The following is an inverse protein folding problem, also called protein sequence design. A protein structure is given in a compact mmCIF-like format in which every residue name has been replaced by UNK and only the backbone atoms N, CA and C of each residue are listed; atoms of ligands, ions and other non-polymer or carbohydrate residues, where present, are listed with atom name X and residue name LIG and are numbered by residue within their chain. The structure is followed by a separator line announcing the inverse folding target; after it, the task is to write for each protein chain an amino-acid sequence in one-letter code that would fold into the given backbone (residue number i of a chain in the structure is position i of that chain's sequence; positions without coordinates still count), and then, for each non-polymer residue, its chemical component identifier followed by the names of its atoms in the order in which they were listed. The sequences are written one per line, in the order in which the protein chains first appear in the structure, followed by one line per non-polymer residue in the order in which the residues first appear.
data_IF_198684425934
#
_entry.id   IF_198684425934
#
_cell.length_a   1.000
_cell.length_b   1.000
_cell.length_c   1.000
_cell.angle_alpha   90.00
_cell.angle_beta   90.00
_cell.angle_gamma   90.00
#
_symmetry.space_group_name_H-M   'P 1'
#
loop_
_entity.id
_entity.type
_entity.pdbx_description
1 polymer ?
#
# COMPACT_ATOMS: atom_id res chain seq x y z
N UNK A 1 -20.20 8.62 5.71
CA UNK A 1 -19.59 7.65 5.25
C UNK A 1 -20.20 6.50 4.88
N UNK A 2 -20.24 5.44 4.21
CA UNK A 2 -20.92 3.89 4.79
C UNK A 2 -20.28 3.14 5.40
N UNK A 3 -21.00 2.77 6.07
CA UNK A 3 -20.00 1.64 7.32
C UNK A 3 -20.67 0.35 6.58
N UNK A 4 -18.86 -0.13 6.29
CA UNK A 4 -19.24 -1.78 5.59
C UNK A 4 -18.29 -2.61 6.19
N UNK A 5 -17.87 -2.11 7.29
CA UNK A 5 -16.85 -3.05 8.37
C UNK A 5 -17.29 -2.32 9.78
N UNK A 6 -18.22 -3.61 10.41
CA UNK A 6 -19.10 -3.14 11.65
C UNK A 6 -19.54 -1.79 11.52
N UNK A 7 -18.65 -0.81 12.97
CA UNK A 7 -19.24 0.70 12.93
C UNK A 7 -18.33 1.57 12.03
N UNK A 8 -17.27 0.78 11.36
CA UNK A 8 -16.31 1.20 10.39
C UNK A 8 -16.80 1.38 8.83
N UNK A 9 -15.74 2.56 8.28
CA UNK A 9 -15.66 2.44 6.90
C UNK A 9 -14.11 1.88 6.24
N UNK A 10 -14.31 1.35 5.42
CA UNK A 10 -13.36 0.49 5.01
C UNK A 10 -12.92 0.59 3.71
N UNK A 11 -12.21 0.78 2.90
CA UNK A 11 -11.45 0.05 1.26
C UNK A 11 -12.54 1.27 0.63
N UNK A 12 -12.96 2.37 0.59
CA UNK A 12 -14.18 3.54 -0.09
C UNK A 12 -15.35 3.12 -0.33
N UNK A 13 -15.72 2.12 0.91
CA UNK A 13 -17.09 1.76 1.15
C UNK A 13 -17.80 0.43 0.69
N UNK A 14 -18.76 0.69 -0.03
CA UNK A 14 -19.70 -1.09 -0.36
C UNK A 14 -19.11 -1.64 -1.88
N UNK A 15 -19.10 -0.19 -2.43
CA UNK A 15 -18.88 -0.26 -3.81
C UNK A 15 -17.26 0.70 -4.02
N UNK A 16 -16.40 0.36 -3.83
CA UNK A 16 -14.85 0.92 -3.65
C UNK A 16 -14.73 0.78 -5.25
N UNK A 17 -13.31 1.53 -5.16
CA UNK A 17 -12.96 1.87 -6.60
C UNK A 17 -12.15 0.18 -7.21
N UNK A 18 -12.18 -0.54 -6.19
CA UNK A 18 -11.48 -1.63 -6.62
C UNK A 18 -12.70 -2.38 -7.34
N UNK A 19 -14.35 -2.29 -7.53
CA UNK A 19 -15.38 -2.27 -7.54
C UNK A 19 -15.95 -1.63 -8.96
N UNK A 20 -15.50 -0.48 -9.72
CA UNK A 20 -15.56 0.32 -10.29
C UNK A 20 -15.42 0.24 -11.40
N UNK A 21 -16.05 0.57 -12.93
CA UNK A 21 -15.62 0.58 -14.36
C UNK A 21 -14.60 1.73 -14.48
N UNK A 22 -13.61 1.67 -15.04
CA UNK A 22 -12.48 2.63 -15.40
C UNK A 22 -12.55 2.41 -16.79
N UNK A 23 -12.61 3.66 -17.04
CA UNK A 23 -11.74 3.98 -18.80
C UNK A 23 -10.33 4.39 -18.87
N UNK A 24 -9.96 3.20 -19.50
CA UNK A 24 -8.83 2.77 -19.22
C UNK A 24 -7.86 3.21 -20.93
N UNK A 25 -6.33 3.62 -21.15
CA UNK A 25 -5.77 3.94 -22.31
C UNK A 25 -4.08 3.41 -22.21
N UNK A 26 -3.79 2.78 -23.63
CA UNK A 26 -2.60 2.01 -23.02
C UNK A 26 -1.47 3.12 -23.00
N UNK A 27 -0.78 2.96 -22.12
CA UNK A 27 0.81 3.71 -22.52
C UNK A 27 1.39 2.85 -23.10
N UNK A 28 2.51 3.28 -24.06
CA UNK A 28 3.51 2.74 -24.25
C UNK A 28 4.31 3.42 -24.89
N UNK A 29 6.22 3.60 -24.95
CA UNK A 29 6.76 4.73 -25.24
C UNK A 29 7.75 3.60 -25.39
N UNK A 30 9.24 3.78 -26.09
CA UNK A 30 10.49 3.26 -26.05
C UNK A 30 10.91 2.71 -24.96
N UNK A 31 10.37 3.17 -23.54
CA UNK A 31 10.94 2.95 -21.58
C UNK A 31 9.99 1.90 -21.17
N UNK A 32 8.66 2.39 -21.05
CA UNK A 32 8.29 1.46 -20.71
C UNK A 32 6.56 0.90 -21.52
N UNK A 33 6.14 0.27 -20.91
CA UNK A 33 4.33 -0.17 -21.23
C UNK A 33 3.51 -0.04 -20.08
N UNK A 34 2.43 0.18 -20.22
CA UNK A 34 1.45 -0.10 -18.95
C UNK A 34 0.01 0.78 -19.63
N UNK A 35 -1.14 1.30 -18.28
CA UNK A 35 -2.28 1.79 -18.73
C UNK A 35 -2.05 2.75 -17.91
N UNK A 36 -2.80 3.78 -18.36
CA UNK A 36 -3.41 5.03 -17.71
C UNK A 36 -5.01 4.48 -17.76
N UNK A 37 -5.53 4.28 -16.04
CA UNK A 37 -7.18 4.41 -16.58
C UNK A 37 -7.56 5.34 -15.14
N UNK A 38 -8.95 6.10 -15.80
CA UNK A 38 -9.52 7.09 -15.00
C UNK A 38 -10.80 7.00 -14.88
N UNK A 39 -11.10 7.75 -13.69
CA UNK A 39 -12.47 7.30 -13.10
C UNK A 39 -12.83 8.32 -12.35
N UNK A 40 -14.45 8.59 -12.86
CA UNK A 40 -14.82 10.09 -11.78
C UNK A 40 -15.76 9.87 -11.11
N UNK A 41 -15.55 9.78 -9.66
CA UNK A 41 -16.58 9.66 -8.50
C UNK A 41 -17.55 10.74 -8.32
N UNK A 42 -19.23 10.58 -8.27
CA UNK A 42 -20.08 11.59 -8.36
C UNK A 42 -20.10 12.43 -7.04
N UNK A 43 -20.10 13.33 -6.76
CA UNK A 43 -20.75 14.25 -5.38
C UNK A 43 -21.23 13.03 -4.61
N UNK A 44 -21.24 12.37 -3.55
CA UNK A 44 -21.61 11.53 -2.35
C UNK A 44 -21.70 10.49 -2.43
N UNK A 45 -20.91 9.84 -3.61
CA UNK A 45 -21.07 8.15 -3.84
C UNK A 45 -20.21 7.95 -2.77
N UNK A 46 -20.15 6.93 -1.84
CA UNK A 46 -20.20 5.88 -0.86
C UNK A 46 -20.29 7.28 0.33
N UNK A 47 -20.59 8.15 0.19
CA UNK A 47 -21.22 9.05 1.06
C UNK A 47 -19.38 10.44 0.98
N UNK A 48 -18.82 10.57 0.20
CA UNK A 48 -17.63 11.10 0.12
C UNK A 48 -18.35 12.77 -0.97
N UNK A 49 -18.02 14.06 -0.16
CA UNK A 49 -18.21 15.25 -0.88
C UNK A 49 -17.66 15.23 -1.84
N UNK A 50 -18.04 15.59 -2.47
CA UNK A 50 -17.98 16.92 -4.08
C UNK A 50 -17.72 15.76 -4.86
N UNK A 51 -17.47 15.88 -6.59
CA UNK A 51 -17.04 15.32 -7.52
C UNK A 51 -15.23 14.62 -7.23
N UNK A 52 -14.95 13.78 -7.49
CA UNK A 52 -13.19 13.17 -7.41
C UNK A 52 -12.68 12.73 -8.49
N UNK A 53 -12.06 13.14 -9.81
CA UNK A 53 -11.67 13.02 -10.71
C UNK A 53 -10.38 12.04 -9.94
N UNK A 54 -9.94 10.67 -10.59
CA UNK A 54 -8.76 9.72 -10.55
C UNK A 54 -7.97 9.50 -11.29
N UNK A 55 -7.08 9.28 -11.65
CA UNK A 55 -5.98 8.65 -12.84
C UNK A 55 -4.95 7.96 -12.48
N UNK A 56 -5.01 6.74 -12.19
CA UNK A 56 -3.92 5.64 -12.06
C UNK A 56 -3.22 4.96 -13.05
N UNK A 57 -2.24 5.76 -13.20
CA UNK A 57 -1.15 4.77 -14.22
C UNK A 57 -0.75 3.52 -13.41
N UNK A 58 -0.28 2.59 -14.23
CA UNK A 58 0.65 1.61 -13.99
C UNK A 58 1.65 0.93 -14.92
N UNK A 59 2.48 1.10 -15.15
CA UNK A 59 3.89 1.11 -15.86
C UNK A 59 4.98 -0.45 -15.40
N UNK A 60 5.18 -1.12 -16.40
CA UNK A 60 6.25 -1.66 -16.54
C UNK A 60 7.69 -1.04 -17.77
N UNK A 61 8.84 -0.88 -16.69
CA UNK A 61 9.66 -0.28 -17.88
C UNK A 61 10.76 -1.36 -17.80
N UNK A 62 11.65 -0.86 -18.64
CA UNK A 62 12.57 -2.20 -19.01
C UNK A 62 13.86 -2.60 -18.15
N UNK A 63 13.88 -1.72 -16.90
CA UNK A 63 14.55 -2.55 -15.73
C UNK A 63 13.69 -2.86 -14.54
N UNK A 64 12.59 -3.11 -15.20
CA UNK A 64 11.57 -4.14 -14.35
C UNK A 64 11.31 -3.39 -13.46
N UNK A 65 10.87 -2.38 -13.23
CA UNK A 65 10.24 -1.64 -12.57
C UNK A 65 9.04 -1.52 -12.52
N UNK A 66 7.68 -1.72 -11.72
CA UNK A 66 6.72 -1.35 -11.34
C UNK A 66 6.16 -0.09 -10.97
N UNK A 67 5.91 0.86 -12.19
CA UNK A 67 5.58 2.25 -11.73
C UNK A 67 4.22 2.66 -11.50
N UNK A 68 3.27 2.65 -10.23
CA UNK A 68 2.15 3.21 -9.66
C UNK A 68 2.39 4.82 -9.52
N UNK A 69 1.32 5.69 -10.36
CA UNK A 69 1.10 6.83 -10.31
C UNK A 69 -0.04 6.90 -9.71
N UNK A 70 -0.56 8.06 -9.01
CA UNK A 70 -2.01 8.60 -8.95
C UNK A 70 -1.66 9.98 -8.96
N UNK A 71 -3.01 10.00 -9.32
CA UNK A 71 -3.25 12.20 -9.34
C UNK A 71 -4.84 11.88 -9.18
N UNK A 72 -5.14 12.92 -8.06
CA UNK A 72 -6.49 12.93 -7.88
C UNK A 72 -7.21 14.87 -7.78
N UNK A 73 -8.10 15.28 -8.27
CA UNK A 73 -8.62 16.07 -8.28
C UNK A 73 -10.17 16.55 -8.23
N UNK A 74 -10.20 17.27 -7.12
CA UNK A 74 -11.81 17.37 -6.43
C UNK A 74 -12.10 18.61 -6.62
N UNK A 75 -13.33 19.12 -6.70
CA UNK A 75 -14.32 19.84 -6.58
C UNK A 75 -14.88 20.78 -5.14
N UNK A 76 -14.58 19.82 -3.96
CA UNK A 76 -15.47 20.08 -3.19
C UNK A 76 -14.14 19.58 -1.74
N UNK A 77 -14.05 19.86 -0.58
CA UNK A 77 -13.04 19.84 0.24
C UNK A 77 -13.70 18.17 0.60
N UNK A 78 -12.65 16.92 0.52
CA UNK A 78 -12.86 15.46 0.70
C UNK A 78 -11.57 14.98 1.11
N UNK A 79 -11.88 13.97 1.54
CA UNK A 79 -10.67 12.53 1.93
C UNK A 79 -10.53 11.80 0.63
N UNK A 80 -9.24 11.97 0.50
CA UNK A 80 -8.49 11.10 -0.73
C UNK A 80 -7.31 10.34 0.11
N UNK A 81 -7.40 9.10 0.24
CA UNK A 81 -6.36 8.31 0.01
C UNK A 81 -6.28 7.09 -0.48
N UNK A 82 -5.74 7.02 -1.32
CA UNK A 82 -5.43 5.79 -2.69
C UNK A 82 -3.77 4.90 -2.23
N UNK A 83 -4.61 3.66 -2.30
CA UNK A 83 -3.37 2.92 -2.16
C UNK A 83 -3.60 1.66 -3.64
N UNK A 84 -2.70 0.86 -3.60
CA UNK A 84 -2.28 -0.19 -4.36
C UNK A 84 -2.76 -1.24 -2.76
N UNK A 85 -3.39 -2.79 -3.49
CA UNK A 85 -3.17 -3.41 -2.15
C UNK A 85 -2.97 -5.02 -2.86
N UNK A 86 -1.68 -4.78 -3.24
CA UNK A 86 -1.18 -5.90 -4.04
C UNK A 86 -0.44 -6.76 -2.86
N UNK A 87 -1.06 -8.03 -2.70
CA UNK A 87 0.09 -8.97 -1.84
C UNK A 87 1.16 -9.80 -2.53
N UNK A 88 2.52 -9.75 -2.35
CA UNK A 88 3.50 -10.01 -2.96
C UNK A 88 3.87 -11.33 -2.81
N UNK A 89 4.51 -12.30 -3.24
CA UNK A 89 5.12 -13.51 -3.07
C UNK A 89 5.95 -13.61 -3.71
N UNK A 90 7.75 -13.60 -3.61
CA UNK A 90 8.96 -13.80 -4.73
C UNK A 90 8.93 -15.36 -4.28
N UNK A 91 8.44 -16.01 -3.70
CA UNK A 91 9.05 -17.52 -4.01
C UNK A 91 8.60 -18.26 -5.70
N UNK A 92 7.90 -17.17 -5.96
CA UNK A 92 7.20 -17.96 -7.20
C UNK A 92 6.42 -18.86 -7.26
N UNK A 93 5.79 -19.35 -6.46
CA UNK A 93 4.39 -20.41 -6.23
C UNK A 93 3.52 -19.95 -4.76
N UNK A 94 2.34 -19.57 -5.51
CA UNK A 94 1.59 -18.80 -4.34
C UNK A 94 1.04 -20.26 -3.20
N UNK A 95 1.57 -21.53 -3.83
CA UNK A 95 0.87 -22.02 -2.36
C UNK A 95 1.91 -22.16 -1.08
N UNK A 96 3.43 -21.26 -1.53
CA UNK A 96 4.24 -21.32 -0.82
C UNK A 96 4.21 -19.97 0.10
N UNK A 97 4.40 -19.85 1.30
CA UNK A 97 4.40 -19.14 2.40
C UNK A 97 5.62 -18.00 2.24
N UNK A 98 5.03 -16.88 2.53
CA UNK A 98 5.94 -15.85 2.94
C UNK A 98 6.66 -15.46 3.85
N UNK A 99 6.29 -16.38 5.14
CA UNK A 99 7.35 -16.73 6.49
C UNK A 99 8.79 -15.90 6.14
N UNK A 100 9.38 -17.19 5.59
CA UNK A 100 10.60 -17.53 4.91
C UNK A 100 11.20 -16.21 4.18
N UNK A 101 10.41 -15.26 3.59
CA UNK A 101 11.31 -13.70 2.93
C UNK A 101 11.92 -12.66 4.21
N UNK A 102 12.55 -12.35 3.81
CA UNK A 102 13.55 -11.40 4.70
C UNK A 102 12.63 -9.69 3.88
N UNK A 103 12.52 -9.28 5.33
CA UNK A 103 11.46 -8.00 5.32
C UNK A 103 12.54 -6.61 5.97
N UNK A 104 12.53 -5.76 5.37
CA UNK A 104 13.04 -4.67 6.06
C UNK A 104 12.63 -3.37 5.61
N UNK A 105 12.36 -2.48 6.25
CA UNK A 105 11.47 -1.31 6.15
C UNK A 105 12.05 -0.33 6.85
N UNK A 106 12.68 0.82 6.40
CA UNK A 106 12.93 2.29 6.55
C UNK A 106 11.84 3.06 7.33
N UNK A 107 11.50 2.51 9.04
CA UNK A 107 11.29 3.85 9.67
C UNK A 107 11.37 2.99 10.98
N UNK A 108 11.41 4.05 11.93
CA UNK A 108 11.17 4.02 13.21
C UNK A 108 9.97 3.99 14.27
N UNK A 109 9.21 3.79 13.58
CA UNK A 109 7.80 4.14 14.02
C UNK A 109 6.98 3.82 13.37
N UNK A 110 5.35 3.05 14.01
CA UNK A 110 4.62 2.33 13.38
C UNK A 110 3.06 3.15 14.16
N UNK A 111 2.14 2.94 13.65
CA UNK A 111 0.46 3.34 14.29
C UNK A 111 0.25 2.14 14.76
N UNK A 112 0.23 2.05 16.35
CA UNK A 112 -0.85 0.70 16.80
C UNK A 112 -2.27 1.19 16.70
N UNK A 113 -3.49 -0.22 16.70
CA UNK A 113 -4.64 -0.09 16.25
C UNK A 113 -4.79 -1.02 17.27
N UNK A 114 -6.38 -0.34 17.64
CA UNK A 114 -7.03 -1.04 18.81
C UNK A 114 -7.26 -2.66 18.38
N UNK A 115 -8.66 -3.14 18.57
CA UNK A 115 -9.33 -4.78 18.72
C UNK A 115 -10.00 -4.65 17.57
N UNK A 116 -10.27 -3.95 16.52
CA UNK A 116 -11.18 -3.74 15.60
C UNK A 116 -10.11 -2.78 13.99
N UNK A 117 -9.16 -3.07 14.27
CA UNK A 117 -7.70 -2.72 13.78
C UNK A 117 -8.18 -1.03 13.31
N UNK A 118 -8.43 -0.39 14.51
CA UNK A 118 -8.19 1.38 14.04
C UNK A 118 -7.29 1.44 14.30
N UNK A 119 -6.31 2.80 13.97
CA UNK A 119 -5.47 3.10 14.31
C UNK A 119 -5.93 3.82 15.71
N UNK A 120 -4.87 4.15 16.63
CA UNK A 120 -5.41 4.67 17.80
C UNK A 120 -5.17 6.08 17.86
N UNK A 121 -4.43 6.61 16.86
CA UNK A 121 -4.04 7.94 16.75
C UNK A 121 -2.33 8.29 17.08
N UNK A 122 -1.84 7.05 17.93
CA UNK A 122 -0.47 7.10 18.73
C UNK A 122 0.30 6.60 17.85
N UNK A 123 1.28 7.52 17.93
CA UNK A 123 2.96 7.04 16.79
C UNK A 123 3.53 6.22 17.98
N UNK A 124 4.13 4.72 17.95
CA UNK A 124 5.19 3.82 18.96
C UNK A 124 6.13 3.92 18.16
N UNK A 125 7.25 3.44 19.24
CA UNK A 125 9.05 3.29 18.41
C UNK A 125 8.38 1.55 17.82
N UNK A 126 9.33 1.73 16.48
CA UNK A 126 9.61 0.25 16.40
C UNK A 126 10.61 -0.61 17.51
N UNK A 127 11.69 -0.01 18.10
CA UNK A 127 12.53 -0.23 18.54
C UNK A 127 11.67 -1.58 20.08
N UNK A 128 12.70 -2.97 19.54
CA UNK A 128 12.34 -3.94 20.90
C UNK A 128 10.71 -4.70 20.61
N UNK A 129 9.99 -3.93 19.63
CA UNK A 129 9.07 -4.65 19.52
C UNK A 129 9.02 -5.98 18.31
N UNK A 130 7.91 -6.52 18.52
CA UNK A 130 7.77 -7.68 16.91
C UNK A 130 8.05 -6.46 15.64
N UNK A 131 7.63 -5.42 15.50
CA UNK A 131 7.21 -4.58 14.14
C UNK A 131 8.65 -3.89 14.06
N UNK A 132 9.92 -4.09 14.52
CA UNK A 132 11.47 -3.81 14.08
C UNK A 132 11.88 -4.30 12.98
N UNK A 133 11.33 -3.69 11.78
CA UNK A 133 12.51 -4.58 10.35
C UNK A 133 13.26 -3.22 10.23
N UNK A 134 13.42 -2.25 11.33
CA UNK A 134 14.85 -1.78 11.00
C UNK A 134 16.06 -2.35 10.59
N UNK A 135 16.43 -3.79 10.64
CA UNK A 135 17.55 -4.46 9.75
C UNK A 135 16.38 -5.61 9.20
N UNK A 136 17.12 -6.52 8.29
CA UNK A 136 16.12 -7.44 7.76
C UNK A 136 15.88 -8.69 8.68
N UNK A 137 14.94 -9.24 8.72
CA UNK A 137 14.43 -10.28 10.05
C UNK A 137 13.18 -10.87 8.70
N UNK A 138 13.34 -12.36 8.93
CA UNK A 138 12.02 -13.21 8.46
C UNK A 138 11.04 -12.72 9.42
N UNK A 139 10.09 -12.97 7.55
CA UNK A 139 8.21 -11.97 8.23
C UNK A 139 7.72 -13.21 9.52
N UNK A 140 8.29 -14.69 9.36
CA UNK A 140 7.57 -15.10 10.05
C UNK A 140 8.50 -14.98 11.52
N UNK A 141 9.92 -14.86 11.90
CA UNK A 141 10.49 -14.85 13.04
C UNK A 141 9.64 -14.71 14.18
N UNK A 142 8.66 -13.06 14.31
CA UNK A 142 7.96 -12.80 15.03
C UNK A 142 6.29 -12.59 14.76
N UNK A 143 6.12 -12.97 13.80
CA UNK A 143 4.95 -13.27 13.59
C UNK A 143 3.77 -13.64 14.73
N UNK A 144 3.87 -14.41 15.01
CA UNK A 144 3.24 -15.38 16.44
C UNK A 144 3.12 -14.18 17.64
N UNK A 145 3.91 -13.17 17.47
CA UNK A 145 4.03 -12.30 18.82
C UNK A 145 2.79 -11.26 18.34
N UNK A 146 2.34 -10.93 17.39
CA UNK A 146 1.33 -10.06 16.95
C UNK A 146 -0.14 -10.98 15.99
N UNK A 147 -0.78 -11.08 16.96
CA UNK A 147 -2.23 -11.48 17.24
C UNK A 147 -2.81 -10.68 15.43
N UNK A 148 -3.50 -11.75 14.96
CA UNK A 148 -3.43 -11.76 13.38
C UNK A 148 -2.94 -11.07 12.73
N UNK A 149 -1.10 -11.44 12.94
CA UNK A 149 -0.17 -11.20 12.59
C UNK A 149 -0.08 -9.64 11.47
N UNK A 150 0.81 -9.04 10.42
CA UNK A 150 1.26 -7.94 10.53
C UNK A 150 0.15 -7.16 9.29
N UNK A 151 -0.43 -6.43 10.24
CA UNK A 151 -1.05 -5.41 9.19
C UNK A 151 -1.44 -4.17 9.61
N UNK A 152 -0.58 -3.74 9.65
CA UNK A 152 0.14 -2.33 10.49
C UNK A 152 0.66 -1.24 9.66
N UNK A 153 0.56 0.01 10.15
CA UNK A 153 1.20 1.13 8.99
C UNK A 153 2.50 0.96 9.68
N UNK A 154 3.62 1.52 8.92
CA UNK A 154 4.85 1.96 9.40
C UNK A 154 5.01 3.56 8.83
N UNK A 155 5.36 4.31 9.82
CA UNK A 155 5.86 5.68 9.86
C UNK A 155 7.24 5.98 9.39
N UNK A 156 7.59 6.48 7.97
CA UNK A 156 8.58 6.27 7.21
C UNK A 156 9.81 7.37 7.44
N UNK A 157 10.24 7.27 7.60
CA UNK A 157 11.55 7.57 7.98
C UNK A 157 12.18 8.94 7.07
N UNK A 158 11.58 9.24 6.39
CA UNK A 158 11.96 10.47 5.38
C UNK A 158 10.70 11.54 5.42
N UNK A 159 11.62 12.36 5.21
CA UNK A 159 10.73 14.03 5.74
C UNK A 159 10.14 14.75 4.21
N UNK A 160 10.27 14.22 3.35
CA UNK A 160 9.91 15.05 1.97
C UNK A 160 9.68 13.64 0.84
N UNK A 161 9.05 14.17 -0.06
CA UNK A 161 7.89 13.79 -1.02
C UNK A 161 8.88 12.89 -1.91
N UNK A 162 10.23 13.08 -1.68
CA UNK A 162 11.12 12.32 -2.65
C UNK A 162 11.11 10.83 -2.85
N UNK A 163 11.19 10.26 -4.21
CA UNK A 163 11.37 8.90 -4.59
C UNK A 163 12.21 7.77 -4.24
N UNK A 164 12.29 7.63 -3.01
CA UNK A 164 13.22 7.04 -2.08
C UNK A 164 12.75 5.48 -1.90
N UNK A 165 13.86 4.28 -1.82
CA UNK A 165 13.65 3.44 -0.74
C UNK A 165 13.47 3.33 -0.04
N UNK A 166 12.21 2.75 0.53
CA UNK A 166 11.92 2.69 1.82
C UNK A 166 11.24 1.14 2.48
N UNK A 167 11.56 0.19 1.25
CA UNK A 167 11.48 -1.08 2.29
C UNK A 167 12.23 -1.96 1.27
N UNK A 168 12.57 -3.08 1.53
CA UNK A 168 13.24 -4.14 0.48
C UNK A 168 12.64 -5.51 1.12
N UNK A 169 12.28 -6.61 -0.07
CA UNK A 169 12.03 -7.92 0.36
C UNK A 169 12.59 -8.58 -0.63
N UNK A 170 13.36 -9.89 0.43
CA UNK A 170 14.21 -11.19 0.05
C UNK A 170 13.97 -12.25 0.35
N UNK A 171 13.33 -13.15 -0.98
CA UNK A 171 13.36 -14.85 -0.77
C UNK A 171 14.71 -15.25 -1.04
N UNK A 172 15.36 -16.22 0.03
CA UNK A 172 16.59 -16.38 -0.03
C UNK A 172 16.18 -17.75 -0.79
N UNK A 173 15.67 -18.35 -1.22
CA UNK A 173 15.27 -19.54 -1.70
C UNK A 173 14.90 -19.32 -3.06
N UNK A 174 14.92 -18.71 -3.96
CA UNK A 174 14.27 -18.21 -4.96
C UNK A 174 15.14 -17.09 -5.78
N UNK A 175 15.90 -16.51 -4.37
CA UNK A 175 16.99 -15.56 -5.22
C UNK A 175 16.40 -14.50 -5.75
N UNK A 176 14.66 -14.08 -5.48
CA UNK A 176 14.27 -12.53 -5.54
C UNK A 176 14.53 -11.79 -4.72
N UNK A 177 14.62 -10.63 -5.08
CA UNK A 177 14.48 -9.29 -4.46
C UNK A 177 13.61 -8.15 -4.97
N UNK A 178 12.66 -7.30 -3.81
CA UNK A 178 11.97 -6.79 -4.36
C UNK A 178 12.67 -5.31 -3.72
N UNK A 179 12.28 -4.42 -4.38
CA UNK A 179 12.55 -2.90 -3.51
C UNK A 179 11.23 -2.28 -3.43
N UNK A 180 10.15 -1.22 -2.56
CA UNK A 180 9.53 -0.35 -2.69
C UNK A 180 10.33 0.61 -2.58
N UNK A 181 9.57 1.83 -3.52
CA UNK A 181 9.75 3.16 -3.28
C UNK A 181 8.65 3.98 -3.22
N UNK A 182 8.85 5.16 -2.56
CA UNK A 182 7.33 6.03 -2.51
C UNK A 182 8.01 7.47 -2.46
N UNK A 183 6.80 8.26 -2.93
CA UNK A 183 7.14 9.49 -2.62
C UNK A 183 6.71 9.80 -1.71
N UNK A 184 5.25 9.15 -0.81
CA UNK A 184 4.68 9.54 0.07
C UNK A 184 5.99 9.72 1.78
N UNK A 185 5.03 9.91 2.66
CA UNK A 185 6.13 10.47 4.06
C UNK A 185 5.39 9.26 5.11
#
# INVERSE_FOLDING_TARGET
LVKNNGENHLHGGTKGFDKVIWNATQIRTPKRVGVEMSYKSIDMEEGYPGNLEVIVQYSLTNDNQLLIAYEAKTDKKTHCNLTNHSYFNLSGDFNQSILNHSLQINAEEYTPVDDGLIPTGIIEKVNNTPFDFSKPYLIGDRINKVPGGYDHNWVLSKKNNELLVIAELNDQASGRKMQVSTTEI
#
